data_IF_364739398745
#
_entry.id   IF_364739398745
#
_cell.length_a   1.000
_cell.length_b   1.000
_cell.length_c   1.000
_cell.angle_alpha   90.00
_cell.angle_beta   90.00
_cell.angle_gamma   90.00
#
_symmetry.space_group_name_H-M   'P 1'
#
loop_
_entity.id
_entity.type
_entity.pdbx_description
1 polymer ?
#
# COMPACT_ATOMS: atom_id res chain seq x y z
N UNK A 1 -9.36 27.50 64.59
CA UNK A 1 -10.51 28.22 64.46
C UNK A 1 -10.41 28.70 62.89
N UNK A 2 -11.46 28.29 62.33
CA UNK A 2 -11.08 28.02 60.54
C UNK A 2 -11.51 29.00 59.95
N UNK A 3 -9.54 28.87 59.16
CA UNK A 3 -9.42 29.59 58.01
C UNK A 3 -9.35 28.85 56.76
N UNK A 4 -9.85 27.63 56.94
CA UNK A 4 -10.14 26.71 55.47
C UNK A 4 -10.72 26.96 54.43
N UNK A 5 -12.31 27.59 54.91
CA UNK A 5 -13.54 27.92 53.87
C UNK A 5 -13.77 29.04 53.21
N UNK A 6 -12.54 29.84 53.77
CA UNK A 6 -12.33 31.04 52.80
C UNK A 6 -12.39 31.09 51.57
N UNK A 7 -10.97 30.67 51.55
CA UNK A 7 -9.93 30.51 50.18
C UNK A 7 -10.46 29.97 48.98
N UNK A 8 -11.40 29.19 48.98
CA UNK A 8 -12.04 28.02 47.85
C UNK A 8 -13.24 28.96 47.23
N UNK A 9 -13.62 29.58 48.26
CA UNK A 9 -14.93 30.48 47.26
C UNK A 9 -14.29 31.75 46.82
N UNK A 10 -13.49 32.36 47.30
CA UNK A 10 -12.63 33.50 46.84
C UNK A 10 -12.08 33.01 45.60
N UNK A 11 -11.06 31.77 45.49
CA UNK A 11 -10.71 31.44 43.96
C UNK A 11 -12.01 30.95 42.99
N UNK A 12 -13.14 30.39 43.55
CA UNK A 12 -13.81 30.42 42.49
C UNK A 12 -14.41 31.30 42.01
N UNK A 13 -14.94 32.66 42.79
CA UNK A 13 -15.12 33.57 42.18
C UNK A 13 -14.30 34.46 41.31
N UNK A 14 -13.09 34.28 41.42
CA UNK A 14 -11.78 34.97 40.69
C UNK A 14 -11.85 34.04 38.97
N UNK A 15 -12.10 33.04 38.72
CA UNK A 15 -11.86 32.06 38.18
C UNK A 15 -13.27 32.35 36.92
N UNK A 16 -14.58 32.58 37.85
CA UNK A 16 -15.76 33.38 36.76
C UNK A 16 -15.52 34.65 36.53
N UNK A 17 -14.85 35.67 37.15
CA UNK A 17 -14.52 36.86 36.90
C UNK A 17 -13.35 36.34 35.24
N UNK A 18 -12.69 35.76 35.30
CA UNK A 18 -11.67 35.06 34.40
C UNK A 18 -12.26 34.97 33.53
N UNK A 19 -13.34 34.24 33.19
CA UNK A 19 -13.93 32.96 32.31
C UNK A 19 -14.82 34.59 31.78
N UNK A 20 -16.01 35.32 32.57
CA UNK A 20 -16.43 36.23 31.92
C UNK A 20 -15.70 37.68 31.65
N UNK A 21 -14.19 38.07 31.59
CA UNK A 21 -13.55 38.87 31.18
C UNK A 21 -13.11 38.28 29.81
N UNK A 22 -12.61 36.89 29.75
CA UNK A 22 -12.12 35.74 28.69
C UNK A 22 -13.30 35.95 27.30
N UNK A 23 -14.61 35.52 27.79
CA UNK A 23 -16.16 35.79 26.59
C UNK A 23 -16.51 36.88 26.52
N UNK A 24 -16.02 37.84 27.13
CA UNK A 24 -16.13 39.29 26.87
C UNK A 24 -15.38 40.18 25.25
N UNK A 25 -13.97 39.26 26.15
CA UNK A 25 -12.27 40.21 25.47
C UNK A 25 -12.86 39.24 23.97
N UNK A 26 -12.95 37.98 24.25
CA UNK A 26 -13.48 37.02 22.63
C UNK A 26 -15.07 37.51 22.06
N UNK A 27 -15.57 37.48 22.79
CA UNK A 27 -16.59 38.27 21.90
C UNK A 27 -15.94 39.85 21.49
N UNK A 28 -15.43 40.77 21.80
CA UNK A 28 -14.74 42.06 21.24
C UNK A 28 -13.72 41.47 19.73
N UNK A 29 -13.09 40.83 20.36
CA UNK A 29 -12.26 40.23 19.36
C UNK A 29 -13.02 39.84 18.08
N UNK A 30 -13.92 38.98 18.04
CA UNK A 30 -14.86 38.43 17.37
C UNK A 30 -15.23 39.38 16.04
N UNK A 31 -16.19 40.01 17.09
CA UNK A 31 -16.62 41.67 16.63
C UNK A 31 -16.04 42.25 15.76
N UNK A 32 -14.27 42.52 15.96
CA UNK A 32 -13.83 43.67 15.65
C UNK A 32 -13.34 42.49 14.36
N UNK A 33 -13.01 41.32 14.02
CA UNK A 33 -12.62 40.86 13.58
C UNK A 33 -13.62 40.61 11.78
N UNK A 34 -14.82 40.75 12.34
CA UNK A 34 -15.98 40.42 11.83
C UNK A 34 -16.53 42.18 10.66
N UNK A 35 -16.18 43.15 11.64
CA UNK A 35 -16.01 44.65 11.39
C UNK A 35 -15.26 44.71 10.07
N UNK A 36 -13.76 44.29 10.36
CA UNK A 36 -12.77 44.35 9.62
C UNK A 36 -12.64 43.65 8.37
N UNK A 37 -13.58 42.23 8.33
CA UNK A 37 -13.85 41.48 7.34
C UNK A 37 -15.00 42.12 5.91
N UNK A 38 -15.58 42.81 6.81
CA UNK A 38 -17.35 43.66 6.32
C UNK A 38 -16.25 44.75 5.41
N UNK A 39 -15.23 45.73 6.27
CA UNK A 39 -14.63 46.83 5.99
C UNK A 39 -14.17 46.48 4.61
N UNK A 40 -12.80 44.92 4.41
CA UNK A 40 -12.10 44.58 3.15
C UNK A 40 -13.28 44.36 2.31
N UNK A 41 -14.40 43.62 2.57
CA UNK A 41 -15.45 43.34 1.37
C UNK A 41 -15.87 44.55 0.72
N UNK A 42 -15.94 45.75 1.43
CA UNK A 42 -16.66 46.74 0.93
C UNK A 42 -15.25 47.63 -0.09
N UNK A 43 -14.22 47.29 0.18
CA UNK A 43 -13.09 47.91 -0.04
C UNK A 43 -13.12 47.46 -1.35
N UNK A 44 -12.64 46.05 -1.71
CA UNK A 44 -12.50 45.45 -2.90
C UNK A 44 -13.99 45.27 -3.45
N UNK A 45 -15.17 45.45 -3.16
CA UNK A 45 -16.23 45.97 -3.96
C UNK A 45 -16.05 46.93 -4.37
N UNK A 46 -16.24 48.16 -3.69
CA UNK A 46 -15.75 49.27 -4.35
C UNK A 46 -14.66 49.53 -5.42
N UNK A 47 -13.47 48.67 -5.29
CA UNK A 47 -12.19 48.86 -5.93
C UNK A 47 -12.40 48.16 -6.93
N UNK A 48 -13.53 46.82 -7.27
CA UNK A 48 -14.10 46.10 -8.48
C UNK A 48 -15.19 47.40 -9.46
N UNK A 49 -15.93 47.56 -8.50
CA UNK A 49 -16.74 48.68 -8.91
C UNK A 49 -15.68 49.96 -10.10
N UNK A 50 -14.73 50.29 -8.93
CA UNK A 50 -14.30 51.13 -9.68
C UNK A 50 -13.28 50.98 -10.70
N UNK A 51 -12.75 49.79 -10.68
CA UNK A 51 -12.01 49.09 -11.76
C UNK A 51 -13.14 49.02 -13.04
N UNK A 52 -14.44 48.93 -12.88
CA UNK A 52 -15.49 48.58 -13.97
C UNK A 52 -16.01 50.30 -14.53
N UNK A 53 -15.58 50.72 -13.73
CA UNK A 53 -16.40 52.45 -13.89
C UNK A 53 -15.37 53.13 -15.14
N UNK A 54 -13.68 52.90 -14.31
CA UNK A 54 -12.57 53.69 -15.55
C UNK A 54 -12.20 52.68 -16.20
N UNK A 55 -11.98 51.48 -16.51
CA UNK A 55 -11.53 50.61 -17.60
C UNK A 55 -12.56 50.42 -18.76
N UNK A 56 -12.05 51.39 -19.51
CA UNK A 56 -12.82 51.67 -20.75
C UNK A 56 -13.01 50.24 -21.74
N UNK A 57 -12.30 49.40 -21.20
CA UNK A 57 -12.67 47.90 -22.01
C UNK A 57 -13.90 47.04 -21.33
N UNK A 58 -14.24 47.41 -20.10
CA UNK A 58 -15.39 46.41 -19.62
C UNK A 58 -16.52 47.48 -20.28
N UNK A 59 -16.56 48.72 -20.10
CA UNK A 59 -17.99 49.43 -20.33
C UNK A 59 -17.30 50.91 -21.25
N UNK A 60 -17.46 50.27 -22.53
CA UNK A 60 -16.93 50.93 -23.81
C UNK A 60 -18.05 52.65 -24.05
N UNK A 61 -19.26 52.09 -23.62
CA UNK A 61 -20.62 53.12 -24.14
C UNK A 61 -20.66 54.41 -23.37
N UNK A 62 -19.77 55.03 -22.34
CA UNK A 62 -19.75 56.07 -21.68
C UNK A 62 -19.49 57.11 -22.13
N UNK A 63 -18.54 57.40 -23.13
CA UNK A 63 -17.62 58.49 -23.97
C UNK A 63 -17.90 58.74 -25.67
N UNK A 64 -18.67 58.02 -25.88
CA UNK A 64 -18.90 58.52 -27.54
C UNK A 64 -20.62 58.59 -27.40
N UNK A 65 -20.93 60.24 -27.02
CA UNK A 65 -22.26 60.66 -27.62
C UNK A 65 -22.44 61.14 -28.74
N UNK A 66 -22.04 59.46 -29.63
CA UNK A 66 -22.51 59.73 -30.90
C UNK A 66 -22.64 58.11 -31.39
N UNK A 67 -23.87 57.25 -31.82
CA UNK A 67 -24.18 56.43 -32.88
C UNK A 67 -26.04 55.78 -32.22
N UNK A 68 -26.64 56.28 -32.90
CA UNK A 68 -27.73 56.07 -32.62
C UNK A 68 -27.51 54.60 -33.84
N UNK A 69 -27.80 53.64 -33.33
CA UNK A 69 -27.53 52.30 -33.75
C UNK A 69 -28.95 51.26 -32.77
N UNK A 70 -29.81 51.24 -32.69
CA UNK A 70 -31.01 50.59 -31.89
C UNK A 70 -30.25 48.75 -31.92
N UNK A 71 -30.80 48.79 -30.80
CA UNK A 71 -30.58 47.06 -31.06
C UNK A 71 -29.06 46.20 -31.47
N UNK A 72 -28.16 46.59 -31.02
CA UNK A 72 -26.72 45.54 -30.30
C UNK A 72 -26.05 45.89 -29.67
N UNK A 73 -26.48 45.26 -28.23
CA UNK A 73 -25.94 44.63 -27.01
C UNK A 73 -24.35 43.88 -27.46
N UNK A 74 -23.28 44.39 -27.57
CA UNK A 74 -22.34 44.71 -27.89
C UNK A 74 -21.64 43.80 -26.28
N UNK A 75 -22.48 42.57 -25.74
CA UNK A 75 -21.58 41.96 -25.34
C UNK A 75 -20.42 40.83 -25.48
N UNK A 76 -19.36 41.36 -25.79
CA UNK A 76 -18.31 40.50 -25.46
C UNK A 76 -18.92 39.14 -25.33
N UNK A 77 -19.41 38.34 -26.43
CA UNK A 77 -19.87 37.06 -26.10
C UNK A 77 -18.53 35.78 -25.43
N UNK A 78 -18.15 35.46 -24.79
CA UNK A 78 -16.89 34.90 -24.71
C UNK A 78 -16.65 32.90 -25.40
N UNK A 79 -17.95 33.34 -26.11
CA UNK A 79 -17.70 31.55 -27.29
C UNK A 79 -17.43 32.07 -28.14
N UNK A 80 -17.43 32.93 -28.66
CA UNK A 80 -17.03 33.81 -29.98
C UNK A 80 -15.40 34.37 -30.10
N UNK A 81 -15.22 34.40 -28.79
CA UNK A 81 -13.60 33.98 -28.49
C UNK A 81 -12.90 32.79 -28.93
N UNK A 82 -13.31 31.74 -27.83
CA UNK A 82 -12.69 30.39 -28.43
C UNK A 82 -12.50 29.90 -30.34
N UNK A 83 -13.64 30.54 -31.03
CA UNK A 83 -13.74 30.49 -32.12
C UNK A 83 -12.49 31.54 -32.69
N UNK A 84 -12.82 32.30 -32.57
CA UNK A 84 -11.14 33.44 -33.26
C UNK A 84 -10.22 32.74 -32.53
N UNK A 85 -9.91 32.22 -31.97
CA UNK A 85 -8.49 31.77 -31.03
C UNK A 85 -8.08 30.30 -31.69
N UNK A 86 -9.22 29.58 -32.08
CA UNK A 86 -9.10 28.71 -33.02
C UNK A 86 -8.73 28.83 -34.58
N UNK A 87 -9.27 30.29 -35.02
CA UNK A 87 -8.69 31.11 -36.43
C UNK A 87 -7.48 31.34 -36.17
N UNK A 88 -7.13 32.04 -34.82
CA UNK A 88 -5.90 32.93 -34.67
C UNK A 88 -4.56 31.40 -34.73
N UNK A 89 -5.21 30.70 -33.93
CA UNK A 89 -3.78 29.49 -33.79
C UNK A 89 -3.58 28.99 -35.29
N UNK A 90 -4.51 28.42 -36.31
CA UNK A 90 -4.84 28.12 -37.66
C UNK A 90 -3.89 29.03 -38.70
N UNK A 91 -3.64 30.44 -38.38
CA UNK A 91 -3.02 31.84 -38.99
C UNK A 91 -1.57 31.45 -38.54
N UNK A 92 -1.50 31.34 -36.81
CA UNK A 92 -0.59 31.23 -36.86
C UNK A 92 0.63 30.00 -37.08
N UNK A 93 0.35 28.96 -37.07
CA UNK A 93 1.25 27.60 -37.45
C UNK A 93 1.00 27.94 -38.92
N UNK A 94 0.35 28.11 -39.67
CA UNK A 94 0.77 28.50 -41.32
C UNK A 94 2.13 29.85 -41.59
N UNK A 95 2.10 30.59 -40.05
CA UNK A 95 3.08 31.58 -40.16
C UNK A 95 4.10 30.44 -39.83
N UNK A 96 4.09 30.03 -39.02
CA UNK A 96 5.23 29.03 -38.63
C UNK A 96 5.70 28.48 -39.64
N UNK A 97 5.31 27.71 -40.71
CA UNK A 97 4.97 26.76 -41.85
C UNK A 97 5.95 27.57 -42.68
N UNK A 98 5.68 29.04 -42.83
CA UNK A 98 6.09 29.88 -43.82
C UNK A 98 7.79 30.48 -43.11
N UNK A 99 7.52 30.51 -42.08
CA UNK A 99 8.87 30.67 -41.40
C UNK A 99 9.86 29.92 -41.88
N UNK A 100 9.97 28.61 -41.24
CA UNK A 100 10.28 27.31 -41.72
C UNK A 100 11.09 27.76 -42.83
N UNK A 101 10.27 27.67 -44.48
CA UNK A 101 10.81 27.64 -45.07
C UNK A 101 11.15 28.67 -45.97
N UNK A 102 10.99 29.65 -45.20
CA UNK A 102 12.17 31.33 -45.86
C UNK A 102 13.52 30.67 -45.08
N UNK A 103 13.58 29.84 -44.19
CA UNK A 103 15.09 29.46 -43.15
C UNK A 103 15.54 28.20 -43.59
N UNK A 104 14.57 27.60 -44.52
CA UNK A 104 15.05 26.64 -44.82
C UNK A 104 16.00 27.10 -46.65
N UNK A 105 14.84 27.86 -47.04
CA UNK A 105 15.64 28.75 -48.32
C UNK A 105 16.78 29.78 -47.80
N UNK A 106 16.81 30.03 -46.61
CA UNK A 106 18.26 30.66 -46.39
C UNK A 106 19.37 30.40 -46.41
N UNK A 107 19.01 29.18 -45.64
CA UNK A 107 19.95 28.00 -45.03
C UNK A 107 20.32 27.39 -46.33
N UNK A 108 19.81 27.49 -47.37
CA UNK A 108 20.26 26.39 -49.10
C UNK A 108 20.84 27.48 -49.34
N UNK A 109 20.38 29.16 -49.78
CA UNK A 109 21.26 30.00 -50.22
C UNK A 109 22.78 30.23 -49.56
N UNK A 110 22.68 30.19 -48.19
CA UNK A 110 23.69 30.68 -47.03
C UNK A 110 24.79 29.33 -48.23
N UNK A 111 24.25 28.12 -47.95
CA UNK A 111 25.31 26.97 -48.27
C UNK A 111 25.68 26.78 -49.72
N UNK A 112 24.75 27.15 -50.71
CA UNK A 112 25.15 27.30 -52.05
C UNK A 112 25.59 28.28 -52.66
N UNK A 113 25.24 29.78 -52.59
CA UNK A 113 26.04 30.84 -53.10
C UNK A 113 27.18 31.23 -52.30
N UNK A 114 27.47 31.20 -50.71
CA UNK A 114 28.54 31.46 -49.84
C UNK A 114 29.65 30.15 -50.13
N UNK A 115 29.36 29.18 -50.36
CA UNK A 115 30.26 28.52 -50.69
C UNK A 115 30.80 28.29 -52.31
N UNK A 116 31.34 29.09 -52.78
CA UNK A 116 32.22 28.82 -54.05
C UNK A 116 33.77 28.49 -53.42
N UNK A 117 33.88 26.77 -52.73
CA UNK A 117 35.16 26.23 -52.79
C UNK A 117 34.12 24.84 -52.42
N UNK A 118 34.57 23.95 -52.95
CA UNK A 118 33.53 22.79 -53.60
C UNK A 118 34.18 21.56 -52.34
N UNK A 119 32.96 21.34 -51.55
CA UNK A 119 32.88 20.26 -50.42
C UNK A 119 34.45 19.66 -50.57
N UNK A 120 35.69 19.73 -49.69
CA UNK A 120 35.88 18.84 -49.20
C UNK A 120 35.34 18.16 -48.32
N UNK A 121 34.80 16.98 -48.59
CA UNK A 121 33.69 16.15 -47.82
C UNK A 121 35.02 15.24 -46.64
N UNK A 122 34.73 16.17 -45.26
CA UNK A 122 35.52 15.21 -44.44
C UNK A 122 35.97 13.75 -44.47
N UNK A 123 37.06 12.68 -44.90
CA UNK A 123 36.91 11.78 -45.34
C UNK A 123 37.24 11.32 -43.95
N UNK A 124 36.38 9.67 -43.74
CA UNK A 124 36.71 9.00 -42.54
C UNK A 124 38.31 8.68 -41.81
N UNK A 125 39.14 9.01 -43.18
CA UNK A 125 40.57 9.02 -43.11
C UNK A 125 41.00 10.16 -42.26
N UNK A 126 40.60 11.46 -42.11
CA UNK A 126 40.85 12.44 -41.59
C UNK A 126 41.64 12.04 -40.19
N UNK A 127 43.14 12.48 -40.17
CA UNK A 127 43.92 12.34 -38.99
C UNK A 127 43.07 12.94 -37.41
N UNK A 128 42.90 14.14 -37.65
CA UNK A 128 41.93 14.32 -36.75
C UNK A 128 40.85 13.53 -35.98
N UNK A 129 39.67 12.76 -36.85
CA UNK A 129 38.96 11.87 -36.65
C UNK A 129 39.32 10.55 -36.03
N UNK A 130 40.69 9.96 -37.09
CA UNK A 130 41.31 8.65 -36.36
C UNK A 130 41.78 8.96 -34.57
N UNK A 131 42.42 10.25 -34.50
CA UNK A 131 42.76 10.35 -33.37
C UNK A 131 41.35 10.62 -31.91
N UNK A 132 40.60 11.04 -32.72
CA UNK A 132 39.05 10.85 -31.71
C UNK A 132 38.98 9.77 -31.01
N UNK A 133 38.79 8.62 -32.44
CA UNK A 133 38.28 7.45 -32.48
C UNK A 133 39.04 6.48 -31.81
N UNK A 134 40.62 6.59 -31.53
CA UNK A 134 41.73 6.05 -31.04
C UNK A 134 41.32 6.40 -29.39
N UNK A 135 41.20 7.83 -29.10
CA UNK A 135 40.47 8.27 -27.47
C UNK A 135 39.45 7.74 -27.23
N UNK A 136 38.40 7.94 -27.96
CA UNK A 136 37.27 7.11 -27.68
C UNK A 136 36.94 5.84 -27.42
N UNK A 137 38.18 4.57 -28.16
CA UNK A 137 38.41 3.44 -27.57
C UNK A 137 38.71 3.53 -26.37
N UNK A 138 40.27 4.08 -26.15
CA UNK A 138 40.74 4.03 -24.87
C UNK A 138 40.28 4.22 -23.76
N UNK A 139 39.47 5.17 -23.86
CA UNK A 139 38.65 5.43 -22.50
C UNK A 139 36.87 4.60 -22.57
N UNK A 140 36.85 3.87 -23.46
CA UNK A 140 35.76 2.59 -22.94
C UNK A 140 36.51 1.88 -22.97
N UNK A 141 37.78 1.29 -22.96
CA UNK A 141 38.38 0.60 -22.53
C UNK A 141 39.24 0.32 -21.35
N UNK A 142 39.22 1.82 -20.64
CA UNK A 142 39.55 2.23 -19.63
C UNK A 142 38.29 2.15 -18.62
N UNK A 143 37.37 2.54 -18.74
CA UNK A 143 36.07 2.95 -17.95
C UNK A 143 35.30 0.97 -18.02
N UNK A 144 35.58 0.08 -18.90
CA UNK A 144 35.31 -1.35 -19.01
C UNK A 144 36.03 -2.06 -17.96
N UNK A 145 37.32 -1.82 -18.25
CA UNK A 145 38.15 -2.09 -17.21
C UNK A 145 38.04 -1.88 -15.56
N UNK A 146 37.56 -0.42 -15.59
CA UNK A 146 37.34 -0.09 -14.44
C UNK A 146 36.21 -0.66 -13.89
N UNK A 147 35.62 -0.81 -14.30
CA UNK A 147 33.89 -1.10 -13.83
C UNK A 147 33.71 -2.80 -13.84
N UNK A 148 35.17 -3.64 -14.59
CA UNK A 148 34.80 -5.05 -14.56
C UNK A 148 35.49 -5.33 -13.33
N UNK A 149 37.02 -4.63 -12.53
CA UNK A 149 37.71 -4.41 -11.91
C UNK A 149 36.65 -4.24 -10.56
N UNK A 150 36.13 -3.42 -10.27
CA UNK A 150 34.75 -3.00 -9.19
C UNK A 150 34.33 -3.80 -9.17
N UNK A 151 33.46 -4.51 -10.30
CA UNK A 151 32.25 -5.60 -9.88
C UNK A 151 32.87 -6.75 -9.55
N UNK A 152 34.03 -7.29 -9.47
CA UNK A 152 34.80 -8.35 -9.17
C UNK A 152 35.09 -7.97 -7.81
N UNK A 153 35.43 -6.88 -7.10
CA UNK A 153 36.21 -6.49 -6.38
C UNK A 153 34.35 -6.78 -5.13
N UNK A 154 33.56 -6.38 -5.25
CA UNK A 154 32.12 -6.39 -5.28
C UNK A 154 31.36 -7.64 -5.16
N UNK A 155 32.08 -8.66 -5.87
CA UNK A 155 32.09 -10.07 -5.61
C UNK A 155 32.61 -10.78 -4.45
N UNK A 156 33.77 -10.26 -4.58
CA UNK A 156 34.94 -10.94 -3.58
C UNK A 156 34.10 -10.44 -1.95
N UNK A 157 33.76 -9.25 -1.90
CA UNK A 157 33.02 -8.74 -1.20
C UNK A 157 31.55 -9.34 -0.03
N UNK A 158 30.91 -9.66 -1.54
CA UNK A 158 29.90 -10.49 -0.87
C UNK A 158 29.78 -12.15 -0.90
N UNK A 159 31.10 -12.47 -1.30
CA UNK A 159 31.15 -13.83 -0.73
C UNK A 159 31.85 -13.76 0.30
N UNK A 160 32.62 -13.13 0.76
CA UNK A 160 33.14 -13.11 2.33
C UNK A 160 32.04 -12.88 3.04
N UNK A 161 30.91 -11.79 2.62
CA UNK A 161 29.80 -11.77 4.05
C UNK A 161 29.24 -12.93 4.36
N UNK A 162 29.10 -13.50 2.79
CA UNK A 162 28.21 -14.71 3.02
C UNK A 162 28.81 -15.87 3.36
N UNK A 163 30.17 -16.11 3.99
CA UNK A 163 30.81 -16.68 4.12
C UNK A 163 30.63 -16.57 5.46
N UNK A 164 31.13 -15.35 6.07
CA UNK A 164 30.56 -14.99 7.51
C UNK A 164 29.37 -15.39 8.45
N UNK A 165 28.43 -14.87 7.42
CA UNK A 165 26.88 -15.35 7.42
C UNK A 165 27.00 -17.05 7.51
N UNK A 166 27.47 -17.50 6.96
CA UNK A 166 27.54 -19.15 7.12
C UNK A 166 27.68 -19.71 8.62
N UNK A 167 29.18 -19.22 9.24
CA UNK A 167 30.18 -19.24 10.25
C UNK A 167 29.14 -19.10 11.52
N UNK A 168 28.59 -17.87 11.18
CA UNK A 168 27.39 -17.69 11.93
C UNK A 168 26.51 -18.20 12.55
N UNK A 169 25.60 -18.72 11.11
CA UNK A 169 24.42 -19.28 11.05
C UNK A 169 24.78 -21.26 12.16
N UNK A 170 25.67 -21.52 11.79
CA UNK A 170 26.50 -22.67 12.33
C UNK A 170 26.68 -22.18 13.74
N UNK A 171 27.36 -21.06 14.13
CA UNK A 171 27.05 -20.87 15.51
C UNK A 171 26.18 -21.05 16.34
N UNK A 172 24.62 -20.33 16.02
CA UNK A 172 23.44 -20.44 15.73
C UNK A 172 22.92 -21.69 16.25
N UNK A 173 23.49 -22.79 15.30
CA UNK A 173 22.68 -23.83 15.28
C UNK A 173 23.30 -24.84 16.56
N UNK A 174 24.68 -24.62 16.68
CA UNK A 174 25.23 -25.16 17.88
C UNK A 174 25.52 -24.63 19.28
N UNK A 175 24.70 -22.90 19.51
CA UNK A 175 24.08 -22.99 20.82
C UNK A 175 22.54 -23.62 20.57
N UNK A 176 21.52 -23.57 20.02
CA UNK A 176 20.35 -24.27 19.76
C UNK A 176 20.40 -25.41 20.16
N UNK A 177 21.43 -26.29 19.35
CA UNK A 177 21.42 -28.12 20.18
C UNK A 177 21.98 -27.70 21.52
N UNK A 178 22.89 -27.19 22.09
CA UNK A 178 23.54 -26.59 23.56
C UNK A 178 22.17 -26.65 24.48
N UNK A 179 21.29 -25.34 23.96
CA UNK A 179 20.14 -25.18 24.26
C UNK A 179 19.27 -26.02 24.92
N UNK A 180 18.80 -26.76 23.73
CA UNK A 180 18.26 -27.54 23.92
C UNK A 180 18.23 -28.95 24.86
N UNK A 181 19.55 -29.36 24.95
CA UNK A 181 20.35 -30.53 25.47
C UNK A 181 20.20 -30.01 27.04
N UNK A 182 20.49 -28.59 27.50
CA UNK A 182 20.01 -28.36 28.45
C UNK A 182 18.84 -28.15 29.42
N UNK A 183 17.89 -28.18 28.28
CA UNK A 183 16.05 -28.11 28.23
C UNK A 183 16.43 -29.42 28.85
N UNK A 184 16.40 -30.34 28.03
CA UNK A 184 16.32 -31.99 28.47
C UNK A 184 16.97 -32.79 29.41
N UNK A 185 18.33 -31.69 29.97
CA UNK A 185 18.56 -32.35 31.15
C UNK A 185 17.98 -31.39 32.21
N UNK A 186 17.62 -30.65 32.07
CA UNK A 186 16.46 -29.92 33.22
C UNK A 186 15.31 -30.94 33.09
N UNK A 187 14.51 -31.62 32.25
CA UNK A 187 13.51 -32.13 32.31
C UNK A 187 13.64 -33.31 32.86
N UNK A 188 15.17 -34.04 32.69
CA UNK A 188 15.47 -35.11 33.48
C UNK A 188 15.37 -34.91 34.76
N UNK A 189 15.98 -33.93 35.44
CA UNK A 189 16.38 -33.58 37.11
C UNK A 189 15.07 -33.23 37.39
N UNK A 190 14.47 -32.93 36.84
CA UNK A 190 12.70 -32.59 37.26
C UNK A 190 12.26 -33.76 37.41
N UNK A 191 11.87 -34.66 36.63
CA UNK A 191 11.19 -36.34 36.42
C UNK A 191 12.10 -36.80 37.57
N UNK A 192 12.79 -36.98 38.01
CA UNK A 192 13.69 -37.41 39.15
C UNK A 192 13.58 -37.40 40.30
N UNK A 193 13.18 -35.50 40.61
CA UNK A 193 13.19 -35.20 41.71
C UNK A 193 11.37 -35.62 42.25
N UNK A 194 10.45 -35.56 40.95
CA UNK A 194 9.18 -36.03 41.13
C UNK A 194 9.16 -37.30 41.56
N UNK A 195 9.69 -38.42 40.92
CA UNK A 195 9.79 -39.86 41.17
C UNK A 195 10.61 -39.95 42.32
N UNK A 196 11.48 -39.33 43.34
CA UNK A 196 11.80 -39.53 44.78
C UNK A 196 10.63 -38.49 45.56
N UNK A 197 10.11 -37.49 45.23
CA UNK A 197 9.13 -37.39 46.10
C UNK A 197 8.06 -38.46 45.63
N UNK A 198 7.53 -39.29 45.58
CA UNK A 198 6.82 -39.67 45.10
C UNK A 198 6.87 -41.38 45.71
N UNK A 199 8.26 -41.34 45.84
CA UNK A 199 8.65 -42.73 46.64
C UNK A 199 8.35 -42.22 48.42
N UNK A 200 8.99 -41.04 48.77
CA UNK A 200 8.92 -40.50 49.89
C UNK A 200 7.47 -41.14 50.52
N UNK A 201 6.35 -40.32 49.82
CA UNK A 201 4.92 -40.55 49.94
C UNK A 201 4.99 -41.57 50.37
N UNK A 202 5.10 -42.75 49.80
CA UNK A 202 4.64 -44.11 49.81
C UNK A 202 5.52 -44.96 50.57
N UNK A 203 6.86 -44.33 51.11
CA UNK A 203 7.06 -45.02 52.83
C UNK A 203 6.65 -44.40 53.54
N UNK A 204 6.08 -43.20 53.63
CA UNK A 204 5.26 -42.88 54.61
C UNK A 204 4.20 -43.09 54.90
N UNK A 205 3.35 -43.51 53.72
CA UNK A 205 2.17 -44.12 53.40
C UNK A 205 2.45 -46.17 54.47
N UNK A 206 3.83 -46.43 54.63
CA UNK A 206 3.64 -47.85 54.82
C UNK A 206 3.66 -48.17 56.08
N UNK A 207 3.88 -46.98 57.33
CA UNK A 207 4.25 -47.64 58.55
C UNK A 207 2.79 -47.15 59.21
N UNK A 208 1.85 -46.97 59.18
CA UNK A 208 0.69 -47.04 60.00
C UNK A 208 -0.86 -47.87 59.65
N UNK A 209 -0.55 -48.81 60.47
CA UNK A 209 -2.00 -49.54 60.33
C UNK A 209 -2.57 -48.82 60.78
N UNK A 210 -3.60 -48.24 60.12
CA UNK A 210 -5.50 -48.25 60.66
C UNK A 210 -6.24 -49.54 59.77
N UNK A 211 -6.71 -49.84 59.87
CA UNK A 211 -8.41 -50.72 60.07
C UNK A 211 -9.27 -49.53 59.45
N UNK A 212 -9.92 -49.80 58.38
CA UNK A 212 -10.88 -50.06 57.38
C UNK A 212 -12.04 -48.97 57.76
N UNK A 213 -12.06 -48.34 56.79
CA UNK A 213 -14.01 -47.83 56.37
C UNK A 213 -13.71 -46.16 56.58
N UNK A 214 -13.01 -45.22 56.52
CA UNK A 214 -14.01 -43.96 55.58
C UNK A 214 -13.32 -43.87 54.67
N UNK A 215 -13.71 -44.24 53.74
CA UNK A 215 -13.85 -44.31 52.12
C UNK A 215 -14.03 -42.73 51.19
N UNK A 216 -13.98 -41.91 51.97
CA UNK A 216 -14.53 -40.60 50.95
C UNK A 216 -13.27 -39.26 51.42
N UNK A 217 -12.25 -39.42 52.40
CA UNK A 217 -11.26 -38.06 52.81
C UNK A 217 -10.11 -38.00 51.86
N UNK A 218 -9.50 -39.00 51.07
CA UNK A 218 -8.53 -39.20 50.19
C UNK A 218 -8.70 -38.70 48.90
N UNK A 219 -10.30 -39.05 48.50
CA UNK A 219 -10.48 -37.93 47.25
C UNK A 219 -10.28 -36.62 47.16
N UNK A 220 -11.03 -35.73 48.17
CA UNK A 220 -10.90 -34.87 48.47
C UNK A 220 -9.47 -33.57 48.30
N UNK A 221 -8.29 -34.29 48.62
CA UNK A 221 -7.04 -33.63 48.65
C UNK A 221 -6.41 -33.90 47.64
N UNK A 222 -6.74 -35.39 46.97
CA UNK A 222 -5.82 -35.41 45.20
C UNK A 222 -6.52 -34.72 44.37
N UNK A 223 -7.81 -34.41 44.15
CA UNK A 223 -9.16 -33.20 43.65
C UNK A 223 -8.79 -32.15 43.55
N UNK A 224 -8.17 -31.64 45.00
CA UNK A 224 -8.31 -29.90 45.19
C UNK A 224 -6.61 -30.03 44.89
N UNK A 225 -5.52 -31.06 44.57
CA UNK A 225 -4.20 -30.72 44.12
C UNK A 225 -4.06 -30.80 42.90
N UNK A 226 -5.20 -31.72 42.20
CA UNK A 226 -5.22 -31.64 40.56
C UNK A 226 -5.79 -30.37 40.01
N UNK A 227 -6.89 -29.80 40.88
CA UNK A 227 -7.60 -28.58 40.52
C UNK A 227 -6.48 -27.54 40.70
N UNK A 228 -5.49 -27.29 41.65
CA UNK A 228 -4.86 -26.30 42.10
C UNK A 228 -3.64 -26.54 40.96
N UNK A 229 -3.12 -27.60 39.91
CA UNK A 229 -2.13 -28.05 39.24
C UNK A 229 -2.84 -27.18 37.86
N UNK A 230 -4.02 -27.69 37.61
CA UNK A 230 -4.78 -27.02 36.50
C UNK A 230 -4.77 -25.31 36.78
N UNK A 231 -5.07 -24.91 37.87
CA UNK A 231 -5.30 -23.61 38.22
C UNK A 231 -3.54 -22.73 37.72
N UNK A 232 -2.89 -23.17 38.37
CA UNK A 232 -1.45 -22.89 38.00
C UNK A 232 -0.83 -23.30 36.68
N UNK A 233 -1.38 -23.92 36.19
CA UNK A 233 -1.34 -24.21 34.65
C UNK A 233 -1.74 -23.03 33.91
N UNK A 234 -3.04 -22.85 34.09
CA UNK A 234 -4.32 -21.80 33.91
C UNK A 234 -2.98 -20.28 33.73
N UNK A 235 -2.87 -20.42 34.84
CA UNK A 235 -2.11 -18.95 35.71
C UNK A 235 -0.81 -18.72 34.98
N UNK A 236 0.18 -19.42 34.11
CA UNK A 236 1.23 -19.72 33.64
C UNK A 236 0.70 -19.46 32.06
N UNK A 237 -0.31 -19.78 31.32
CA UNK A 237 -1.15 -19.73 30.01
C UNK A 237 -1.39 -18.19 30.51
N UNK A 238 -2.39 -17.33 31.02
CA UNK A 238 -3.14 -16.71 31.51
C UNK A 238 -1.27 -15.30 31.20
N UNK A 239 -0.15 -15.54 31.85
CA UNK A 239 0.89 -14.78 31.78
C UNK A 239 1.88 -14.75 30.66
N UNK A 240 2.28 -15.78 30.10
CA UNK A 240 2.01 -16.01 28.37
C UNK A 240 1.27 -15.31 27.70
N UNK A 241 -0.06 -15.48 27.66
CA UNK A 241 -0.67 -14.16 26.73
C UNK A 241 -0.84 -13.18 27.24
N UNK A 242 -0.87 -12.82 28.07
CA UNK A 242 -0.68 -11.53 28.60
C UNK A 242 0.45 -10.90 28.14
N UNK A 243 1.88 -10.97 28.07
CA UNK A 243 2.86 -11.11 27.56
C UNK A 243 3.37 -10.70 26.18
N UNK A 244 2.71 -11.91 25.64
CA UNK A 244 2.42 -12.21 23.73
C UNK A 244 1.44 -10.66 23.82
N UNK A 245 0.74 -10.27 24.40
CA UNK A 245 -0.63 -9.34 24.01
C UNK A 245 0.27 -7.97 24.17
N UNK A 246 1.28 -8.19 25.09
CA UNK A 246 2.19 -6.63 25.09
C UNK A 246 2.83 -6.82 24.55
N UNK A 247 3.66 -7.22 23.80
CA UNK A 247 4.43 -7.59 23.15
C UNK A 247 3.42 -7.17 21.55
N UNK A 248 2.32 -7.76 21.25
CA UNK A 248 1.84 -7.19 20.14
C UNK A 248 1.49 -5.97 20.41
N UNK A 249 0.89 -5.20 21.17
CA UNK A 249 0.81 -3.71 21.41
C UNK A 249 1.70 -3.26 21.36
N UNK A 250 3.10 -3.77 21.51
CA UNK A 250 4.38 -2.80 21.20
C UNK A 250 4.98 -2.51 19.51
N UNK A 251 4.83 -3.67 19.19
CA UNK A 251 4.56 -3.53 17.58
C UNK A 251 3.70 -2.77 17.07
N UNK A 252 2.31 -3.05 17.52
CA UNK A 252 2.09 -2.29 16.92
C UNK A 252 1.78 -0.64 17.13
N UNK A 253 1.81 -0.41 17.99
CA UNK A 253 2.66 1.21 18.62
C UNK A 253 4.05 1.69 17.75
N UNK A 254 5.10 0.19 17.58
CA UNK A 254 6.09 0.92 16.74
C UNK A 254 6.00 1.08 14.91
N UNK A 255 4.30 0.41 14.96
CA UNK A 255 4.05 0.51 13.36
C UNK A 255 3.86 2.08 13.40
N UNK A 256 2.59 2.11 14.40
CA UNK A 256 2.39 3.74 14.36
C UNK A 256 3.26 4.82 14.48
N UNK A 257 4.20 4.97 15.07
CA UNK A 257 5.34 5.47 15.49
C UNK A 257 5.91 5.58 14.05
N UNK A 258 6.40 4.34 13.17
CA UNK A 258 6.83 4.44 12.22
C UNK A 258 6.00 4.87 10.82
N UNK A 259 4.56 4.98 11.41
CA UNK A 259 3.55 5.29 10.45
C UNK A 259 3.19 6.92 10.55
N UNK A 260 3.62 7.24 11.77
CA UNK A 260 4.28 8.97 11.89
C UNK A 260 5.09 9.65 11.58
N UNK A 261 6.22 9.14 11.77
CA UNK A 261 7.63 9.58 11.42
C UNK A 261 8.03 9.63 9.74
N UNK A 262 7.11 8.10 8.83
CA UNK A 262 6.95 8.76 7.79
C UNK A 262 6.56 9.49 6.99
N UNK A 263 5.49 9.83 7.48
CA UNK A 263 5.02 11.11 7.11
C UNK A 263 5.94 12.35 7.08
N UNK A 264 7.60 12.46 7.50
CA UNK A 264 8.39 13.62 7.80
C UNK A 264 9.40 13.49 6.47
N UNK A 265 9.50 12.09 6.20
CA UNK A 265 10.72 12.04 5.22
C UNK A 265 10.64 11.56 3.93
N UNK A 266 10.38 12.02 2.54
CA UNK A 266 10.64 12.21 1.65
C UNK A 266 10.28 9.95 1.14
N UNK A 267 9.60 9.72 1.25
CA UNK A 267 9.14 8.74 0.47
C UNK A 267 8.38 8.78 -0.36
N UNK A 268 7.92 9.83 -0.92
CA UNK A 268 6.53 10.77 -1.38
C UNK A 268 6.35 9.58 -2.97
N UNK A 269 7.61 9.41 -3.53
CA UNK A 269 7.75 8.60 -4.84
C UNK A 269 7.71 7.01 -4.81
N UNK A 270 7.78 6.35 -3.78
CA UNK A 270 7.80 4.78 -3.73
C UNK A 270 6.80 4.48 -3.33
N UNK A 271 5.89 5.31 -2.29
CA UNK A 271 4.67 5.14 -1.60
C UNK A 271 3.49 5.33 -2.65
N UNK A 272 3.52 6.28 -3.33
CA UNK A 272 2.55 6.79 -4.99
C UNK A 272 2.50 5.46 -5.34
N UNK A 273 3.60 4.91 -5.70
CA UNK A 273 3.84 4.03 -6.84
C UNK A 273 3.17 2.82 -6.25
N UNK A 274 3.07 2.28 -5.08
CA UNK A 274 2.56 0.92 -3.99
C UNK A 274 1.09 1.61 -4.52
N UNK A 275 0.51 2.25 -3.88
CA UNK A 275 -0.87 3.08 -3.62
C UNK A 275 -1.62 2.99 -4.82
N UNK A 276 -1.04 3.44 -6.42
CA UNK A 276 -1.45 3.17 -7.68
C UNK A 276 -1.37 2.42 -8.11
N UNK A 277 -0.35 1.20 -7.61
CA UNK A 277 -0.39 -0.56 -8.21
C UNK A 277 -1.64 -1.51 -7.80
N UNK A 278 -1.76 -1.29 -6.64
CA UNK A 278 -2.96 -1.37 -5.47
C UNK A 278 -4.46 -0.66 -5.99
N UNK A 279 -4.31 0.22 -6.39
CA UNK A 279 -5.43 1.31 -7.03
C UNK A 279 -5.61 0.17 -8.53
N UNK A 280 -4.70 0.07 -9.04
CA UNK A 280 -4.53 -0.24 -10.62
C UNK A 280 -5.37 -2.01 -10.18
N UNK A 281 -4.48 -2.77 -9.53
CA UNK A 281 -5.22 -3.60 -9.47
C UNK A 281 -6.79 -4.00 -8.55
N UNK A 282 -7.22 -3.04 -8.02
CA UNK A 282 -8.60 -2.88 -7.63
C UNK A 282 -9.46 -2.66 -8.85
N UNK A 283 -8.72 -1.29 -9.84
CA UNK A 283 -9.50 -1.07 -10.57
C UNK A 283 -9.89 -2.07 -11.82
N UNK A 284 -8.74 -3.11 -11.96
CA UNK A 284 -8.92 -4.45 -12.82
C UNK A 284 -9.54 -5.07 -12.49
N UNK A 285 -9.34 -5.68 -10.78
CA UNK A 285 -11.00 -6.19 -10.00
C UNK A 285 -12.03 -5.69 -10.67
N UNK A 286 -12.13 -4.55 -10.38
CA UNK A 286 -13.73 -4.09 -10.86
C UNK A 286 -14.09 -4.33 -12.49
N UNK A 287 -13.12 -3.66 -12.82
CA UNK A 287 -13.50 -4.08 -14.72
C UNK A 287 -13.68 -4.95 -15.06
N UNK A 288 -13.07 -6.08 -14.45
CA UNK A 288 -12.85 -7.75 -14.43
C UNK A 288 -14.60 -7.91 -14.47
N UNK A 289 -14.80 -7.74 -12.58
CA UNK A 289 -16.39 -8.42 -12.28
C UNK A 289 -17.34 -7.72 -13.33
N UNK A 290 -17.00 -6.29 -13.91
CA UNK A 290 -17.96 -5.84 -15.21
C UNK A 290 -18.13 -5.79 -15.98
N UNK A 291 -17.15 -6.46 -16.65
CA UNK A 291 -16.96 -6.66 -18.27
C UNK A 291 -17.03 -8.63 -18.60
N UNK A 292 -16.67 -9.42 -17.71
CA UNK A 292 -16.66 -10.46 -17.86
C UNK A 292 -17.25 -11.65 -16.95
N UNK A 293 -17.70 -11.41 -16.07
CA UNK A 293 -18.18 -11.64 -14.46
C UNK A 293 -19.98 -11.86 -14.90
N UNK A 294 -20.27 -10.63 -15.71
CA UNK A 294 -21.18 -10.61 -16.04
C UNK A 294 -22.20 -10.81 -17.09
N UNK A 295 -21.31 -11.28 -18.46
CA UNK A 295 -21.98 -11.40 -19.63
C UNK A 295 -22.61 -12.81 -20.27
N UNK A 296 -22.39 -13.84 -19.53
CA UNK A 296 -23.09 -15.05 -19.62
C UNK A 296 -23.91 -15.51 -18.92
N UNK A 297 -24.39 -15.63 -17.26
CA UNK A 297 -24.65 -16.53 -16.60
C UNK A 297 -25.71 -15.78 -15.45
N UNK A 298 -26.60 -15.87 -15.56
CA UNK A 298 -27.42 -15.39 -14.15
C UNK A 298 -27.14 -15.54 -12.69
N UNK A 299 -25.91 -16.27 -12.11
CA UNK A 299 -25.47 -16.27 -11.48
C UNK A 299 -24.47 -15.34 -11.03
N UNK A 300 -25.06 -14.44 -10.14
CA UNK A 300 -23.66 -13.57 -9.77
C UNK A 300 -22.85 -14.27 -8.56
N UNK A 301 -21.31 -14.47 -9.05
CA UNK A 301 -20.11 -14.57 -8.48
C UNK A 301 -20.03 -13.41 -7.34
N UNK A 302 -19.61 -13.96 -6.16
CA UNK A 302 -19.31 -13.53 -5.12
C UNK A 302 -18.09 -13.19 -4.15
N UNK A 303 -17.20 -12.84 -3.85
CA UNK A 303 -15.56 -12.73 -3.33
C UNK A 303 -15.01 -12.90 -4.47
N UNK A 304 -14.49 -12.40 -5.58
CA UNK A 304 -13.78 -12.71 -6.55
C UNK A 304 -12.40 -12.33 -6.27
N UNK A 305 -11.27 -13.44 -6.11
CA UNK A 305 -10.18 -12.30 -5.66
C UNK A 305 -8.90 -13.26 -6.29
N UNK A 306 -7.88 -12.26 -6.49
CA UNK A 306 -6.90 -13.01 -7.24
C UNK A 306 -5.57 -12.82 -6.09
N UNK A 307 -5.14 -13.63 -6.27
CA UNK A 307 -3.88 -14.00 -5.77
C UNK A 307 -2.69 -14.07 -6.72
N UNK A 308 -2.09 -13.01 -7.17
CA UNK A 308 -1.06 -13.02 -8.42
C UNK A 308 0.08 -13.29 -7.81
N UNK A 309 0.90 -13.42 -6.59
CA UNK A 309 1.92 -13.95 -6.27
C UNK A 309 1.70 -15.58 -6.41
N UNK A 310 0.50 -16.28 -5.45
CA UNK A 310 0.52 -17.49 -5.82
C UNK A 310 -0.03 -18.04 -7.05
N UNK A 311 -0.26 -17.11 -8.06
CA UNK A 311 -1.22 -17.50 -9.25
C UNK A 311 -2.43 -18.29 -8.80
N UNK A 312 -3.31 -18.11 -7.86
CA UNK A 312 -4.50 -18.39 -7.71
C UNK A 312 -5.90 -16.94 -7.91
N UNK A 313 -6.46 -17.98 -8.23
CA UNK A 313 -8.21 -17.44 -8.54
C UNK A 313 -9.47 -18.25 -7.49
N UNK A 314 -9.74 -17.29 -6.47
CA UNK A 314 -10.55 -18.04 -6.09
C UNK A 314 -12.16 -16.98 -6.69
N UNK A 315 -12.92 -18.03 -5.94
CA UNK A 315 -14.88 -17.36 -6.70
C UNK A 315 -15.83 -18.13 -5.05
N UNK A 316 -16.57 -17.49 -5.14
CA UNK A 316 -18.15 -18.25 -4.82
C UNK A 316 -19.28 -17.70 -5.79
N UNK A 317 -19.74 -18.68 -6.04
CA UNK A 317 -21.47 -18.52 -6.68
C UNK A 317 -22.26 -18.46 -5.79
N UNK A 318 -23.10 -16.93 -6.25
CA UNK A 318 -24.46 -16.92 -5.32
C UNK A 318 -24.79 -17.74 -5.36
N UNK A 319 -25.95 -18.25 -4.54
CA UNK A 319 -27.10 -19.31 -4.37
C UNK A 319 -26.31 -20.89 -3.76
N UNK A 320 -24.96 -21.06 -4.49
CA UNK A 320 -24.56 -22.48 -4.40
C UNK A 320 -23.66 -22.54 -3.61
N UNK A 321 -23.65 -23.39 -2.56
CA UNK A 321 -22.65 -23.62 -1.63
C UNK A 321 -21.16 -23.45 -2.08
N UNK A 322 -20.70 -23.49 -3.19
CA UNK A 322 -19.27 -23.66 -3.49
C UNK A 322 -18.87 -23.01 -3.31
N UNK A 323 -17.38 -22.61 -3.30
CA UNK A 323 -16.46 -22.06 -3.20
C UNK A 323 -15.20 -22.83 -4.40
N UNK A 324 -14.70 -22.40 -5.44
CA UNK A 324 -13.78 -22.43 -6.37
C UNK A 324 -12.75 -22.06 -6.48
N UNK A 325 -11.64 -22.74 -6.48
CA UNK A 325 -10.20 -21.95 -6.22
C UNK A 325 -9.27 -22.64 -7.51
N UNK A 326 -8.92 -21.68 -8.46
CA UNK A 326 -7.92 -22.21 -9.47
C UNK A 326 -6.87 -22.01 -9.20
N UNK A 327 -5.88 -22.87 -9.47
CA UNK A 327 -3.91 -22.56 -9.10
C UNK A 327 -3.77 -22.87 -10.55
N UNK A 328 -3.00 -21.97 -10.68
CA UNK A 328 -1.96 -21.77 -12.09
C UNK A 328 -0.58 -22.31 -11.70
N UNK A 329 -0.13 -22.85 -12.94
CA UNK A 329 1.25 -23.48 -12.65
C UNK A 329 2.52 -22.53 -12.76
N UNK A 330 2.44 -21.45 -13.58
CA UNK A 330 3.19 -20.46 -13.93
C UNK A 330 2.97 -19.20 -14.41
N UNK A 331 3.70 -18.40 -13.94
CA UNK A 331 3.32 -16.95 -14.62
C UNK A 331 3.28 -16.58 -15.85
N UNK A 332 4.76 -17.24 -16.81
CA UNK A 332 4.80 -17.02 -17.94
C UNK A 332 4.35 -17.78 -18.66
N UNK A 333 3.74 -18.60 -18.54
CA UNK A 333 2.79 -19.71 -18.86
C UNK A 333 1.93 -20.18 -18.30
N UNK A 334 0.74 -19.48 -18.03
CA UNK A 334 -0.46 -19.65 -17.16
C UNK A 334 -1.22 -21.17 -17.99
N UNK A 335 -0.98 -22.79 -17.08
CA UNK A 335 -1.21 -23.64 -17.19
C UNK A 335 -2.21 -24.36 -15.85
N UNK A 336 -3.59 -24.51 -16.23
CA UNK A 336 -4.13 -24.76 -14.97
C UNK A 336 -3.86 -25.90 -14.30
N UNK A 337 -2.93 -25.76 -13.19
CA UNK A 337 -2.31 -26.90 -12.30
C UNK A 337 -3.41 -27.68 -11.44
N UNK A 338 -4.07 -27.18 -10.58
CA UNK A 338 -5.18 -27.85 -10.34
C UNK A 338 -6.65 -26.71 -9.96
N UNK A 339 -7.92 -27.52 -9.80
CA UNK A 339 -9.14 -26.57 -9.39
C UNK A 339 -9.73 -27.29 -8.14
N UNK A 340 -9.98 -26.72 -7.50
CA UNK A 340 -10.35 -27.12 -6.01
C UNK A 340 -11.57 -26.76 -6.16
N UNK A 341 -12.65 -27.68 -5.77
CA UNK A 341 -14.28 -27.52 -5.74
C UNK A 341 -14.29 -27.29 -3.59
N UNK A 342 -15.15 -26.58 -3.27
CA UNK A 342 -15.51 -26.48 -1.96
C UNK A 342 -16.20 -26.52 -1.40
N UNK A 343 -17.68 -27.38 -0.78
CA UNK A 343 -18.69 -27.15 -0.86
C UNK A 343 -18.88 -26.70 1.24
N UNK A 344 -19.76 -25.48 0.80
CA UNK A 344 -20.49 -25.28 2.58
C UNK A 344 -21.52 -25.81 3.19
N UNK A 345 -21.44 -26.56 3.60
CA UNK A 345 -22.16 -27.75 4.25
C UNK A 345 -22.77 -27.34 5.68
N UNK A 346 -23.33 -26.12 6.08
CA UNK A 346 -23.86 -25.65 7.37
C UNK A 346 -22.98 -25.23 8.81
N UNK A 347 -21.56 -24.97 7.98
CA UNK A 347 -20.72 -24.58 8.86
C UNK A 347 -19.29 -24.90 8.38
N UNK A 348 -19.46 -26.07 7.89
CA UNK A 348 -18.06 -27.18 7.63
C UNK A 348 -17.71 -26.95 5.92
N UNK A 349 -16.46 -26.35 5.28
CA UNK A 349 -15.52 -26.73 4.56
C UNK A 349 -15.08 -28.15 4.02
N UNK A 350 -16.19 -28.39 2.89
CA UNK A 350 -15.79 -29.87 3.03
C UNK A 350 -15.72 -29.94 1.02
N UNK A 351 -14.45 -30.71 0.93
CA UNK A 351 -13.99 -30.60 -0.14
C UNK A 351 -15.03 -31.90 -1.17
N UNK A 352 -15.95 -31.51 -2.37
CA UNK A 352 -16.63 -32.30 -3.13
C UNK A 352 -15.71 -33.35 -3.95
N UNK A 353 -15.10 -34.25 -3.66
CA UNK A 353 -14.05 -35.30 -4.54
C UNK A 353 -14.60 -35.66 -5.77
N UNK A 354 -16.12 -35.57 -5.76
CA UNK A 354 -16.46 -36.17 -7.56
C UNK A 354 -16.49 -34.61 -8.57
N UNK A 355 -16.98 -33.99 -7.67
CA UNK A 355 -16.51 -32.86 -8.44
C UNK A 355 -15.35 -32.44 -8.79
N UNK A 356 -14.46 -32.16 -7.96
CA UNK A 356 -13.20 -31.74 -8.08
C UNK A 356 -12.49 -33.23 -8.84
N UNK A 357 -12.56 -33.64 -9.09
CA UNK A 357 -11.96 -35.31 -9.77
C UNK A 357 -12.25 -34.89 -11.33
N UNK A 358 -13.70 -34.48 -11.84
CA UNK A 358 -14.00 -34.54 -12.88
C UNK A 358 -13.57 -33.14 -13.63
N UNK A 359 -13.42 -31.89 -12.75
CA UNK A 359 -12.73 -30.77 -13.62
C UNK A 359 -11.28 -31.20 -13.44
N UNK A 360 -10.63 -31.66 -12.60
CA UNK A 360 -9.21 -32.26 -12.63
C UNK A 360 -8.96 -32.81 -13.56
N UNK A 361 -9.48 -33.86 -14.20
CA UNK A 361 -9.38 -34.98 -14.86
C UNK A 361 -9.56 -33.42 -16.61
N UNK A 362 -10.85 -32.98 -16.30
CA UNK A 362 -11.13 -32.36 -17.61
C UNK A 362 -10.14 -30.72 -18.49
N UNK A 363 -9.70 -30.12 -16.85
CA UNK A 363 -8.60 -29.26 -17.56
C UNK A 363 -7.36 -29.25 -17.06
N UNK A 364 -6.71 -30.42 -16.38
CA UNK A 364 -5.56 -30.33 -16.10
C UNK A 364 -4.70 -30.61 -17.43
N UNK A 365 -3.49 -29.81 -17.19
CA UNK A 365 -2.50 -29.45 -18.34
C UNK A 365 -2.77 -28.92 -19.86
N UNK A 366 -4.01 -28.51 -19.48
CA UNK A 366 -4.97 -28.17 -20.69
C UNK A 366 -3.98 -26.69 -21.11
N UNK A 367 -2.96 -26.19 -22.20
CA UNK A 367 -2.38 -24.83 -22.58
C UNK A 367 -3.31 -24.18 -23.46
N UNK A 368 -4.23 -24.67 -24.46
CA UNK A 368 -5.32 -23.86 -25.26
C UNK A 368 -6.76 -23.16 -24.56
N UNK A 369 -7.25 -23.91 -23.47
CA UNK A 369 -8.57 -23.16 -23.07
C UNK A 369 -8.29 -21.49 -22.56
N UNK A 370 -9.12 -20.99 -22.26
CA UNK A 370 -8.81 -19.77 -21.85
C UNK A 370 -9.34 -19.75 -20.64
N UNK A 371 -8.77 -19.18 -19.36
CA UNK A 371 -9.56 -19.57 -18.40
C UNK A 371 -10.92 -19.46 -17.63
N UNK A 372 -11.58 -18.20 -18.82
CA UNK A 372 -12.61 -17.84 -18.66
C UNK A 372 -14.03 -18.73 -19.24
N UNK A 373 -13.22 -19.43 -20.09
CA UNK A 373 -14.48 -20.74 -20.93
C UNK A 373 -14.19 -21.59 -19.82
N UNK A 374 -13.35 -21.86 -19.19
CA UNK A 374 -13.39 -22.98 -17.89
C UNK A 374 -14.14 -22.17 -16.37
N UNK A 375 -14.19 -21.52 -16.26
CA UNK A 375 -15.12 -20.67 -15.37
C UNK A 375 -16.52 -20.71 -15.40
N UNK A 376 -16.84 -20.13 -16.43
CA UNK A 376 -18.11 -20.45 -17.44
C UNK A 376 -18.38 -22.10 -17.75
N UNK A 377 -17.85 -22.76 -17.70
CA UNK A 377 -18.35 -24.21 -18.27
C UNK A 377 -18.22 -24.51 -16.78
N UNK A 378 -17.45 -24.40 -15.29
CA UNK A 378 -17.73 -25.11 -14.23
C UNK A 378 -19.19 -24.34 -13.84
N UNK A 379 -19.34 -23.14 -14.01
CA UNK A 379 -20.37 -22.06 -13.61
C UNK A 379 -21.84 -23.22 -14.28
N UNK A 380 -21.83 -23.44 -15.27
CA UNK A 380 -23.08 -24.03 -16.09
C UNK A 380 -23.08 -25.36 -15.81
N UNK A 381 -22.17 -26.33 -15.63
CA UNK A 381 -22.40 -27.47 -15.12
C UNK A 381 -22.72 -28.02 -13.96
N UNK A 382 -22.20 -26.66 -12.81
CA UNK A 382 -23.07 -26.77 -11.36
C UNK A 382 -24.27 -26.21 -11.35
N UNK A 383 -24.81 -25.00 -12.18
CA UNK A 383 -26.00 -25.08 -12.42
C UNK A 383 -26.71 -25.42 -12.87
N UNK A 384 -26.13 -26.63 -13.78
CA UNK A 384 -26.94 -27.57 -14.12
C UNK A 384 -27.57 -29.53 -13.91
N UNK A 385 -26.66 -29.48 -12.82
CA UNK A 385 -26.99 -30.05 -11.74
C UNK A 385 -28.04 -29.96 -10.59
#
# INVERSE_FOLDING_TARGET
>A
MDTGSASIKDYETVLTDIEDSIAVSSEEVLNNQELRLKNTLHEITSSILAINEENKFVNPLRNDESLDVEGKEVFVNPKILSAKIKEFNKLMELLKLTYLEQETLDYFFRFTLSSTKPLQLDSEKDPQFVKLNERVNDLKEEISNVQESKIEQIKAEIQETGHNFAEKQDLINELYLEATGDIENCWDSLNELKNLTNKEDKNMMGEKDTILNSSDSDDFVEETYTNWQKLLFLQKQNQRLTKELKEMHEVKNQIIRKGEQSKKEDSGHLMANESELCQSINLLTKFWEKHFLLKGSKTTILNFEIFTQLGKVQFEIKDMQYIIAISLSDLKRPMIKDITILQKAGGNIVTDIEANSKFNNKYRNNTKVQIFEVMDDIISELTNE
#
